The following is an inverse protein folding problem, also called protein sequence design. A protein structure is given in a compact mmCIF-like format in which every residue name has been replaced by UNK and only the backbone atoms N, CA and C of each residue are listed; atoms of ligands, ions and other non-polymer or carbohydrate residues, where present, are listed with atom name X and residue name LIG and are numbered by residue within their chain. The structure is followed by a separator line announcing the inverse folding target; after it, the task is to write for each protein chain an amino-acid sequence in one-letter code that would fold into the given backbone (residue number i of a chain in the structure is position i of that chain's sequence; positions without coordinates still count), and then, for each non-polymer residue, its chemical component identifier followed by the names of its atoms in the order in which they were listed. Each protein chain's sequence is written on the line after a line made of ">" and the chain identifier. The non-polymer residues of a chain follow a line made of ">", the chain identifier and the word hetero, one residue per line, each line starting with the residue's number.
data_IF_087628088612
#
_entry.id   IF_087628088612
#
_cell.length_a   1.000
_cell.length_b   1.000
_cell.length_c   1.000
_cell.angle_alpha   90.00
_cell.angle_beta   90.00
_cell.angle_gamma   90.00
#
_symmetry.space_group_name_H-M   'P 1'
#
loop_
_entity.id
_entity.type
_entity.pdbx_description
1 polymer ?
#
# COMPACT_ATOMS: atom_id res chain seq x y z
N UNK A 1 -4.24 5.38 16.82
CA UNK A 1 -3.80 6.76 17.75
C UNK A 1 -2.66 6.76 17.83
N UNK A 2 -1.91 6.41 18.41
CA UNK A 2 -0.07 6.47 17.98
C UNK A 2 0.28 7.37 16.53
N UNK A 3 -0.13 6.98 15.65
CA UNK A 3 0.16 7.53 14.23
C UNK A 3 -0.43 9.37 14.05
N UNK A 4 -1.59 9.43 14.79
CA UNK A 4 -2.24 10.61 15.02
C UNK A 4 -1.62 11.45 15.99
N UNK A 5 -1.07 10.75 17.07
CA UNK A 5 0.09 11.50 18.14
C UNK A 5 1.24 12.03 17.18
N UNK A 6 2.26 10.91 16.94
CA UNK A 6 3.44 11.49 15.95
C UNK A 6 3.13 12.46 15.11
N UNK A 7 1.92 12.44 14.65
CA UNK A 7 1.66 13.22 13.52
C UNK A 7 1.36 14.83 14.29
N UNK A 8 0.78 14.91 15.04
CA UNK A 8 0.22 16.01 15.40
C UNK A 8 1.42 16.94 16.01
N UNK A 9 2.76 15.99 17.13
CA UNK A 9 3.72 16.17 17.29
C UNK A 9 5.00 16.58 16.78
N UNK A 10 5.11 16.20 15.17
CA UNK A 10 5.38 16.31 13.77
C UNK A 10 5.48 17.79 13.12
N UNK A 11 4.30 17.87 13.43
CA UNK A 11 3.22 19.45 12.37
C UNK A 11 3.81 20.67 14.19
N UNK A 12 3.44 20.19 14.92
CA UNK A 12 4.12 21.68 16.03
C UNK A 12 5.76 21.48 15.86
N UNK A 13 6.69 20.08 15.76
CA UNK A 13 8.15 20.47 15.33
C UNK A 13 8.48 21.39 13.99
N UNK A 14 7.22 20.69 12.84
CA UNK A 14 7.68 21.76 11.95
C UNK A 14 7.44 23.52 11.93
N UNK A 15 6.50 23.33 12.79
CA UNK A 15 6.21 25.16 13.05
C UNK A 15 7.48 25.42 13.90
N UNK A 16 7.59 25.17 14.66
CA UNK A 16 8.93 25.36 15.56
C UNK A 16 10.40 25.66 14.56
N UNK A 17 10.64 24.88 14.16
CA UNK A 17 11.66 24.74 12.63
C UNK A 17 11.32 25.90 11.80
N UNK A 18 10.41 26.37 11.52
CA UNK A 18 9.94 27.38 10.45
C UNK A 18 10.10 28.44 11.28
N UNK A 19 9.60 28.93 12.81
CA UNK A 19 9.82 30.07 13.02
C UNK A 19 11.15 29.99 13.47
N UNK A 20 11.93 29.26 13.78
CA UNK A 20 13.18 29.61 14.43
C UNK A 20 14.44 29.58 13.16
N UNK A 21 13.76 29.25 11.85
CA UNK A 21 14.55 29.61 10.92
C UNK A 21 14.44 31.45 10.39
N UNK A 22 13.05 31.46 10.42
CA UNK A 22 12.56 32.77 10.08
C UNK A 22 13.21 34.01 11.13
N UNK A 23 13.30 33.22 12.30
CA UNK A 23 14.27 34.53 13.66
C UNK A 23 15.46 34.43 12.98
N UNK A 24 16.16 33.91 12.13
CA UNK A 24 17.57 33.71 11.63
C UNK A 24 18.46 32.58 12.40
N UNK A 25 17.54 31.29 12.89
CA UNK A 25 19.01 30.24 13.34
C UNK A 25 19.65 30.05 11.92
N UNK A 26 20.66 29.40 12.70
CA UNK A 26 21.77 28.69 11.69
C UNK A 26 21.29 27.39 11.37
N UNK A 27 21.61 27.05 10.04
CA UNK A 27 21.58 25.26 9.85
C UNK A 27 22.00 24.64 11.05
N UNK A 28 22.86 24.60 11.95
CA UNK A 28 23.39 23.94 12.20
C UNK A 28 22.89 23.81 13.92
N UNK A 29 22.10 25.06 14.00
CA UNK A 29 21.20 25.34 15.10
C UNK A 29 19.72 24.46 14.76
N UNK A 30 19.58 24.69 13.44
CA UNK A 30 18.22 24.00 12.96
C UNK A 30 18.53 22.23 13.06
N UNK A 31 19.45 21.65 12.51
CA UNK A 31 20.06 20.47 12.39
C UNK A 31 19.81 20.07 14.23
N UNK A 32 20.62 20.49 15.50
CA UNK A 32 20.95 20.34 16.67
C UNK A 32 19.00 20.31 16.93
N UNK A 33 18.63 21.29 16.72
CA UNK A 33 17.03 21.04 17.11
C UNK A 33 15.99 20.05 16.20
N UNK A 34 16.29 19.79 15.62
CA UNK A 34 15.67 18.88 14.46
C UNK A 34 16.04 17.43 15.33
N UNK A 35 17.35 16.75 15.73
CA UNK A 35 17.94 16.17 16.26
C UNK A 35 17.51 15.67 17.45
N UNK A 36 17.08 16.63 18.32
CA UNK A 36 16.62 16.59 19.56
C UNK A 36 15.08 16.03 19.05
N UNK A 37 14.04 17.20 18.51
CA UNK A 37 12.80 16.63 18.21
C UNK A 37 13.00 15.33 18.17
N UNK A 38 13.54 14.82 16.95
CA UNK A 38 13.94 13.32 16.26
C UNK A 38 13.55 12.36 17.80
N UNK A 39 14.83 12.59 18.93
CA UNK A 39 14.84 11.79 19.78
C UNK A 39 13.57 11.79 21.10
N UNK A 40 13.06 12.66 20.71
CA UNK A 40 11.34 12.70 20.95
C UNK A 40 10.24 11.85 20.25
N UNK A 41 10.23 11.49 18.97
CA UNK A 41 9.55 10.75 18.30
C UNK A 41 10.10 9.45 18.41
N UNK A 42 11.27 8.97 18.45
CA UNK A 42 11.99 7.78 19.02
C UNK A 42 11.80 6.91 20.08
N UNK A 43 11.66 8.52 21.16
CA UNK A 43 10.89 8.19 22.55
C UNK A 43 9.28 7.40 22.52
N UNK A 44 8.54 7.82 21.50
CA UNK A 44 7.50 7.59 21.41
C UNK A 44 6.88 6.51 20.92
N UNK A 45 7.57 5.85 19.50
CA UNK A 45 8.03 4.54 19.18
C UNK A 45 8.47 3.53 19.90
N UNK A 46 9.50 3.64 20.80
CA UNK A 46 10.15 2.57 22.20
C UNK A 46 9.05 2.58 22.88
N UNK A 47 8.12 3.48 23.12
CA UNK A 47 6.95 3.43 24.31
C UNK A 47 6.29 2.05 23.99
N UNK A 48 6.12 2.52 22.65
CA UNK A 48 5.03 1.34 21.58
C UNK A 48 5.17 0.37 21.33
N UNK A 49 6.41 0.42 20.35
CA UNK A 49 6.87 -0.87 20.06
C UNK A 49 7.74 -1.54 20.64
N UNK A 50 8.40 -1.25 21.23
CA UNK A 50 9.82 -1.69 22.27
C UNK A 50 10.72 -1.30 21.30
N UNK A 51 12.35 -1.52 22.15
CA UNK A 51 13.17 -1.04 21.15
C UNK A 51 14.10 -1.84 19.69
N UNK A 52 13.89 -1.18 19.32
CA UNK A 52 14.66 -1.69 17.73
C UNK A 52 15.64 -2.88 18.13
N UNK A 53 15.71 -4.08 18.13
CA UNK A 53 16.60 -5.35 17.93
C UNK A 53 17.80 -4.96 16.94
N UNK A 54 19.00 -5.24 17.30
CA UNK A 54 20.15 -5.46 17.24
C UNK A 54 20.55 -6.62 16.62
N UNK A 55 19.90 -7.71 17.01
CA UNK A 55 20.48 -9.01 16.86
C UNK A 55 19.39 -10.02 17.39
N UNK A 56 19.06 -10.77 16.60
CA UNK A 56 17.71 -11.90 17.02
C UNK A 56 17.90 -13.35 16.22
N UNK A 57 17.45 -14.27 16.81
CA UNK A 57 17.62 -15.82 16.65
C UNK A 57 16.67 -16.61 15.83
N UNK A 58 16.93 -16.90 14.79
CA UNK A 58 15.54 -17.09 13.61
C UNK A 58 15.84 -18.64 12.85
N UNK A 59 15.28 -19.53 13.07
CA UNK A 59 15.54 -20.67 12.06
C UNK A 59 14.59 -20.90 10.92
N UNK A 60 14.78 -21.53 10.06
CA UNK A 60 13.54 -22.10 9.19
C UNK A 60 12.99 -23.47 9.42
N UNK A 61 11.77 -23.94 9.24
CA UNK A 61 11.43 -24.88 9.99
C UNK A 61 11.65 -25.63 9.56
N UNK A 62 12.46 -26.59 10.41
CA UNK A 62 13.35 -27.80 10.64
C UNK A 62 15.07 -27.78 10.24
N UNK A 63 14.93 -26.27 10.23
CA UNK A 63 16.70 -26.10 10.10
C UNK A 63 17.42 -25.69 11.68
N UNK A 64 18.79 -25.21 11.80
CA UNK A 64 19.83 -24.72 12.85
C UNK A 64 18.86 -23.46 13.24
N UNK A 65 19.29 -22.92 14.22
CA UNK A 65 19.19 -22.16 14.88
C UNK A 65 20.25 -20.87 14.63
N UNK A 66 20.17 -19.88 13.75
CA UNK A 66 21.23 -18.77 13.48
C UNK A 66 21.08 -17.47 14.14
N UNK A 67 22.07 -17.10 14.79
CA UNK A 67 22.26 -15.29 14.65
C UNK A 67 22.10 -14.23 13.85
N UNK A 68 21.37 -13.66 13.66
CA UNK A 68 20.84 -12.32 12.54
C UNK A 68 20.68 -11.28 13.18
N UNK A 69 21.39 -10.42 12.37
CA UNK A 69 21.33 -8.67 12.81
C UNK A 69 20.01 -8.20 10.94
N UNK A 70 19.55 -7.34 11.57
CA UNK A 70 18.63 -6.86 10.67
C UNK A 70 18.65 -7.06 9.28
N UNK A 71 19.87 -6.88 9.12
CA UNK A 71 20.85 -6.12 7.54
C UNK A 71 21.17 -7.58 7.07
N UNK A 72 21.71 -8.10 8.11
CA UNK A 72 22.38 -9.92 7.63
C UNK A 72 21.28 -10.56 7.11
N UNK A 73 19.92 -11.06 7.88
CA UNK A 73 18.57 -11.12 7.82
C UNK A 73 17.93 -10.84 6.16
N UNK A 74 17.80 -9.71 6.11
CA UNK A 74 17.09 -8.92 4.63
C UNK A 74 18.62 -9.50 3.35
N UNK A 75 20.09 -9.44 3.58
CA UNK A 75 20.82 -9.97 3.19
C UNK A 75 20.63 -10.97 2.04
N UNK A 76 20.09 -12.38 3.35
CA UNK A 76 19.83 -13.83 3.15
C UNK A 76 19.25 -14.16 2.69
N UNK A 77 17.58 -13.54 2.85
CA UNK A 77 16.17 -13.86 2.20
C UNK A 77 15.64 -13.22 1.52
N UNK A 78 16.23 -11.66 1.44
CA UNK A 78 15.26 -11.17 0.50
C UNK A 78 16.48 -11.21 -0.69
N UNK A 79 17.55 -10.49 -0.24
CA UNK A 79 19.04 -10.32 -0.96
C UNK A 79 19.19 -9.74 -2.41
N UNK A 80 17.19 -9.66 -2.92
CA UNK A 80 17.06 -8.91 -4.10
C UNK A 80 17.03 -7.28 -4.16
N UNK A 81 17.59 -6.80 -5.43
CA UNK A 81 17.45 -5.39 -5.85
C UNK A 81 16.28 -4.82 -6.32
N UNK A 82 15.95 -4.43 -4.77
CA UNK A 82 14.49 -4.32 -5.19
C UNK A 82 14.35 -2.49 -6.08
N UNK A 83 15.50 -1.69 -6.36
CA UNK A 83 14.97 -0.84 -7.46
C UNK A 83 15.38 -1.65 -8.70
N UNK A 84 15.90 -2.48 -9.28
CA UNK A 84 16.09 -3.10 -11.01
C UNK A 84 14.84 -4.03 -10.63
N UNK A 85 14.52 -4.78 -9.87
CA UNK A 85 13.91 -6.38 -9.94
C UNK A 85 12.19 -6.30 -9.80
N UNK A 86 11.58 -4.50 -9.67
CA UNK A 86 10.16 -4.91 -9.44
C UNK A 86 9.72 -3.42 -10.29
N UNK A 87 8.63 -3.29 -10.79
CA UNK A 87 7.95 -2.77 -11.76
C UNK A 87 6.61 -2.18 -11.07
N UNK A 88 6.57 -0.41 -10.80
CA UNK A 88 5.23 -0.65 -10.65
C UNK A 88 4.19 -0.23 -11.77
N UNK A 89 3.16 -0.97 -11.80
CA UNK A 89 2.27 -0.84 -12.35
C UNK A 89 0.55 -0.38 -12.17
N UNK A 90 0.48 0.77 -12.81
CA UNK A 90 -1.11 1.27 -12.32
C UNK A 90 -1.99 0.81 -13.76
N UNK A 91 -3.62 1.00 -12.91
CA UNK A 91 -4.17 0.94 -13.86
C UNK A 91 -5.36 1.96 -13.91
N UNK A 92 -5.02 3.37 -15.00
CA UNK A 92 -5.73 4.33 -14.99
C UNK A 92 -6.47 4.77 -16.41
N UNK A 93 -7.86 4.74 -16.59
CA UNK A 93 -8.30 5.04 -18.08
C UNK A 93 -8.45 5.49 -18.45
N UNK A 94 -8.08 7.24 -17.58
CA UNK A 94 -8.29 8.34 -18.36
C UNK A 94 -7.04 8.65 -18.67
N UNK A 95 -5.88 8.03 -18.80
CA UNK A 95 -4.52 8.24 -19.32
C UNK A 95 -4.11 7.24 -20.32
N UNK A 96 -3.08 7.54 -21.67
CA UNK A 96 -2.96 6.43 -22.70
C UNK A 96 -2.34 5.61 -21.58
N UNK A 97 -2.51 4.56 -22.07
CA UNK A 97 -1.92 3.03 -22.03
C UNK A 97 -0.68 3.13 -22.27
N UNK A 98 0.08 2.10 -21.73
CA UNK A 98 1.48 1.67 -22.24
C UNK A 98 2.68 2.79 -22.02
N UNK A 99 2.05 3.45 -21.48
CA UNK A 99 3.16 4.97 -21.01
C UNK A 99 3.25 4.91 -19.39
N UNK A 100 4.64 5.55 -19.87
CA UNK A 100 5.72 5.61 -18.06
C UNK A 100 4.77 6.97 -17.45
N UNK A 101 4.23 7.09 -16.29
CA UNK A 101 3.86 8.67 -15.57
C UNK A 101 4.29 8.60 -14.04
N UNK A 102 5.17 9.56 -14.03
CA UNK A 102 5.69 10.01 -12.50
C UNK A 102 4.59 11.00 -11.91
N UNK A 103 4.10 10.55 -10.78
CA UNK A 103 3.13 10.96 -9.98
C UNK A 103 3.66 12.18 -8.80
N UNK A 104 3.34 13.03 -9.27
CA UNK A 104 3.91 14.71 -8.31
C UNK A 104 3.34 14.44 -6.81
N UNK A 105 4.64 14.40 -5.73
CA UNK A 105 4.28 13.89 -4.80
C UNK A 105 4.09 12.90 -3.90
N UNK A 106 3.81 11.89 -5.08
CA UNK A 106 4.07 10.60 -4.46
C UNK A 106 4.92 9.84 -3.82
N UNK A 107 5.60 10.28 -3.22
CA UNK A 107 6.65 9.84 -2.35
C UNK A 107 6.94 9.89 -1.14
N UNK A 108 7.69 8.85 0.02
CA UNK A 108 7.38 8.59 1.27
C UNK A 108 8.58 9.69 1.79
N UNK A 109 9.57 10.89 1.04
CA UNK A 109 9.88 11.36 1.59
C UNK A 109 10.39 12.97 0.74
N UNK A 110 10.71 13.95 1.96
CA UNK A 110 10.18 15.60 0.88
C UNK A 110 11.19 15.31 -0.51
N UNK A 111 12.88 14.82 0.11
CA UNK A 111 13.61 14.79 -0.80
C UNK A 111 13.67 13.84 -1.77
N UNK A 112 12.85 12.40 -1.47
CA UNK A 112 12.63 11.15 -2.30
C UNK A 112 12.29 11.56 -3.86
N UNK A 113 12.57 10.65 -4.82
CA UNK A 113 12.34 10.90 -6.11
C UNK A 113 10.48 10.15 -5.84
N UNK A 114 10.04 10.95 -6.80
CA UNK A 114 8.19 10.37 -6.99
C UNK A 114 8.49 9.40 -7.40
N UNK A 115 7.32 8.66 -7.46
CA UNK A 115 7.09 7.16 -7.92
C UNK A 115 6.16 7.14 -9.48
N UNK A 116 6.87 6.47 -9.85
CA UNK A 116 6.68 6.11 -11.91
C UNK A 116 5.97 4.67 -11.93
N UNK A 117 4.91 5.03 -12.86
CA UNK A 117 4.49 4.24 -13.05
C UNK A 117 3.78 3.74 -14.50
N UNK A 118 3.96 2.05 -14.96
CA UNK A 118 3.92 1.78 -16.59
C UNK A 118 2.23 1.69 -16.44
N UNK A 119 1.55 2.50 -17.09
CA UNK A 119 -0.11 2.72 -17.34
C UNK A 119 -0.48 1.50 -17.90
N UNK A 120 -1.13 0.37 -17.74
CA UNK A 120 -1.41 -0.89 -18.19
C UNK A 120 -3.16 -1.04 -18.81
N UNK A 121 -3.34 -1.33 -19.64
CA UNK A 121 -5.25 -2.16 -19.52
C UNK A 121 -4.85 -3.25 -18.12
N UNK A 122 -6.39 -2.91 -17.99
CA UNK A 122 -6.41 -3.95 -16.93
C UNK A 122 -6.17 -5.79 -17.44
N UNK A 123 -6.63 -5.83 -18.37
CA UNK A 123 -6.30 -7.46 -19.00
C UNK A 123 -4.64 -7.40 -18.70
N UNK A 124 -3.70 -6.83 -18.96
CA UNK A 124 -2.38 -7.04 -19.44
C UNK A 124 -2.10 -7.38 -17.67
N UNK A 125 -2.66 -5.98 -16.75
CA UNK A 125 -2.29 -6.42 -15.23
C UNK A 125 -2.91 -7.79 -14.98
N UNK A 126 -4.14 -8.49 -15.29
CA UNK A 126 -4.41 -9.24 -14.86
C UNK A 126 -3.67 -10.75 -15.09
N UNK A 127 -3.09 -10.77 -16.33
CA UNK A 127 -2.12 -11.74 -17.05
C UNK A 127 -0.94 -11.54 -16.13
N UNK A 128 -0.37 -10.72 -15.94
CA UNK A 128 0.73 -10.56 -14.99
C UNK A 128 1.06 -11.11 -13.84
N UNK A 129 -0.57 -10.50 -12.47
CA UNK A 129 -0.78 -10.80 -11.60
C UNK A 129 -0.94 -12.37 -11.66
N UNK A 130 -1.39 -12.65 -12.33
CA UNK A 130 -1.92 -14.70 -12.42
C UNK A 130 -0.42 -14.92 -12.85
N UNK A 131 0.08 -14.68 -13.99
CA UNK A 131 1.79 -15.36 -13.39
C UNK A 131 2.45 -15.18 -12.61
N UNK A 132 3.08 -14.08 -11.77
CA UNK A 132 3.45 -13.56 -10.62
C UNK A 132 2.97 -14.43 -9.46
N UNK A 133 1.74 -14.55 -9.55
CA UNK A 133 0.77 -16.07 -8.33
C UNK A 133 1.66 -17.37 -8.68
N UNK A 134 1.25 -17.57 -10.14
CA UNK A 134 1.76 -19.26 -10.09
C UNK A 134 2.81 -19.34 -9.75
N UNK A 135 4.27 -18.42 -9.81
CA UNK A 135 5.29 -18.09 -9.44
C UNK A 135 5.43 -18.03 -8.25
N UNK A 136 4.74 -18.36 -7.23
CA UNK A 136 4.41 -18.46 -5.60
C UNK A 136 5.17 -16.39 -5.08
N UNK A 137 4.70 -15.62 -6.37
CA UNK A 137 5.36 -14.45 -6.18
C UNK A 137 4.01 -13.85 -5.81
N UNK A 138 3.93 -13.17 -4.43
CA UNK A 138 2.73 -11.92 -3.88
C UNK A 138 3.22 -10.54 -3.81
N UNK A 139 2.03 -9.76 -4.55
CA UNK A 139 2.42 -8.59 -4.89
C UNK A 139 2.15 -7.50 -3.61
N UNK A 140 2.25 -6.02 -3.66
CA UNK A 140 1.74 -4.89 -3.63
C UNK A 140 0.52 -4.59 -4.42
N UNK A 141 -0.74 -4.54 -3.56
CA UNK A 141 -1.67 -4.46 -4.49
C UNK A 141 -2.72 -3.16 -3.54
N UNK A 142 -2.72 -1.79 -4.84
CA UNK A 142 -3.20 -1.03 -3.61
C UNK A 142 -4.85 -0.60 -5.00
N UNK A 143 -5.57 -0.25 -4.12
CA UNK A 143 -7.58 -0.37 -4.45
C UNK A 143 -7.83 0.99 -3.77
N UNK A 144 -9.44 0.95 -3.94
CA UNK A 144 -10.52 1.98 -3.64
C UNK A 144 -11.11 0.64 -2.79
N UNK A 145 -10.79 0.55 -1.72
CA UNK A 145 -10.97 -0.19 -0.91
C UNK A 145 -12.35 -0.33 0.02
N UNK A 146 -12.47 1.10 0.06
CA UNK A 146 -13.79 1.12 0.83
C UNK A 146 -15.48 1.51 -0.13
N UNK A 147 -14.99 0.77 -1.49
CA UNK A 147 -16.16 0.53 -2.20
C UNK A 147 -16.66 -0.80 -2.07
N UNK A 148 -18.13 -0.49 -1.79
CA UNK A 148 -18.66 -1.93 -2.43
C UNK A 148 -18.29 -2.95 -1.27
N UNK A 149 -17.81 -2.78 -0.49
CA UNK A 149 -17.11 -3.48 0.76
C UNK A 149 -18.00 -3.69 1.61
N UNK A 150 -18.33 -5.50 1.95
CA UNK A 150 -18.77 -5.96 3.35
C UNK A 150 -17.81 -6.32 4.07
N UNK A 151 -17.72 -5.72 5.27
CA UNK A 151 -16.77 -5.37 6.31
C UNK A 151 -17.05 -6.62 7.20
N UNK A 152 -18.15 -7.02 7.19
CA UNK A 152 -18.56 -8.23 8.51
C UNK A 152 -18.34 -9.50 7.09
N UNK A 153 -18.57 -9.31 5.86
CA UNK A 153 -18.18 -11.14 5.18
C UNK A 153 -16.43 -10.89 4.82
N UNK A 154 -15.77 -9.61 4.75
CA UNK A 154 -15.08 -9.52 4.15
C UNK A 154 -14.87 -10.11 2.46
N UNK A 155 -15.60 -9.43 2.22
CA UNK A 155 -16.16 -9.60 0.63
C UNK A 155 -16.37 -8.00 -0.26
N UNK A 156 -15.19 -8.06 -0.90
CA UNK A 156 -15.04 -6.82 -2.19
C UNK A 156 -15.99 -6.88 -3.41
N UNK A 157 -17.53 -6.48 -3.74
CA UNK A 157 -18.06 -7.27 -4.87
C UNK A 157 -19.33 -6.13 -4.92
N UNK A 158 -18.83 -5.22 -6.53
CA UNK A 158 -20.07 -4.33 -6.72
C UNK A 158 -21.87 -4.64 -6.71
N UNK A 159 -21.83 -5.78 -6.45
CA UNK A 159 -23.36 -6.28 -6.04
C UNK A 159 -23.42 -6.62 -4.68
N UNK A 160 -22.53 -6.35 -3.84
CA UNK A 160 -22.81 -6.51 -2.19
C UNK A 160 -24.08 -5.29 -1.99
N UNK A 161 -24.37 -4.62 -2.53
CA UNK A 161 -25.20 -3.33 -2.34
C UNK A 161 -26.03 -2.35 -3.39
N UNK A 162 -27.48 -2.76 -3.31
CA UNK A 162 -28.29 -2.61 -4.79
C UNK A 162 -28.60 -1.17 -4.18
N UNK A 163 -27.73 0.29 -4.72
CA UNK A 163 -28.14 1.61 -4.34
C UNK A 163 -29.28 1.77 -5.31
N UNK A 164 -29.42 1.57 -6.49
CA UNK A 164 -29.78 1.56 -7.73
C UNK A 164 -31.50 1.55 -7.52
N UNK A 165 -31.63 0.63 -6.79
CA UNK A 165 -32.95 -0.06 -6.13
C UNK A 165 -33.71 0.62 -5.73
N UNK A 166 -32.49 1.02 -4.08
CA UNK A 166 -32.51 1.92 -3.39
C UNK A 166 -33.41 3.25 -3.48
N UNK A 167 -32.86 3.85 -4.39
CA UNK A 167 -32.56 5.08 -4.64
C UNK A 167 -33.44 5.58 -6.01
N UNK A 168 -34.23 4.40 -6.73
CA UNK A 168 -34.91 4.92 -7.88
C UNK A 168 -33.71 5.74 -8.51
N UNK A 169 -32.79 5.45 -9.05
CA UNK A 169 -31.91 6.00 -9.97
C UNK A 169 -30.43 5.41 -10.20
N UNK A 170 -29.71 5.90 -11.23
CA UNK A 170 -28.55 5.08 -11.50
C UNK A 170 -27.18 6.02 -11.46
N UNK A 171 -26.38 5.00 -10.89
CA UNK A 171 -25.35 5.92 -11.22
C UNK A 171 -23.81 4.76 -11.93
N UNK A 172 -24.14 5.80 -13.16
CA UNK A 172 -23.52 5.18 -14.16
C UNK A 172 -22.29 5.42 -14.80
N UNK A 173 -21.63 6.15 -13.93
CA UNK A 173 -19.70 6.34 -14.30
C UNK A 173 -19.10 5.23 -14.15
N UNK A 174 -18.38 5.21 -15.21
CA UNK A 174 -17.23 4.37 -15.64
C UNK A 174 -16.09 4.63 -14.88
N UNK A 175 -15.05 3.83 -14.31
CA UNK A 175 -13.81 3.75 -13.77
C UNK A 175 -13.15 5.15 -14.08
N UNK A 176 -13.06 5.14 -15.49
CA UNK A 176 -12.51 6.25 -16.00
C UNK A 176 -13.22 7.80 -15.20
N UNK A 177 -14.46 7.79 -15.59
CA UNK A 177 -15.08 8.80 -14.69
C UNK A 177 -14.87 9.50 -13.41
N UNK A 178 -14.91 8.09 -13.05
CA UNK A 178 -14.76 8.00 -11.51
C UNK A 178 -12.87 8.71 -10.77
N UNK A 179 -12.52 8.56 -11.60
CA UNK A 179 -11.25 8.83 -11.44
C UNK A 179 -10.89 10.32 -11.95
N UNK A 180 -11.52 10.89 -13.04
CA UNK A 180 -11.84 12.00 -13.57
C UNK A 180 -12.19 13.31 -12.19
N UNK A 181 -13.16 12.78 -11.58
CA UNK A 181 -14.04 13.33 -10.74
C UNK A 181 -13.49 13.39 -9.36
N UNK A 182 -12.49 12.48 -9.21
CA UNK A 182 -12.19 11.99 -7.56
C UNK A 182 -12.97 11.35 -7.04
N UNK A 183 -13.89 10.49 -7.74
CA UNK A 183 -15.09 9.59 -7.14
C UNK A 183 -14.35 8.69 -6.28
N UNK A 184 -12.99 8.33 -7.21
CA UNK A 184 -12.54 6.83 -6.76
C UNK A 184 -10.52 7.47 -7.07
N UNK A 185 -10.32 6.12 -6.20
CA UNK A 185 -8.31 6.80 -6.23
C UNK A 185 -7.89 5.86 -5.40
N UNK A 186 -6.60 5.28 -5.36
CA UNK A 186 -5.99 4.57 -4.78
C UNK A 186 -6.17 5.00 -2.95
N UNK A 187 -6.68 4.48 -1.86
CA UNK A 187 -6.66 4.85 -0.86
C UNK A 187 -6.34 3.70 0.05
N UNK A 188 -5.96 2.93 -0.25
CA UNK A 188 -5.92 0.98 0.71
C UNK A 188 -4.86 0.65 0.00
N UNK A 189 -3.53 0.17 0.70
CA UNK A 189 -2.73 -0.92 0.01
C UNK A 189 -2.55 -1.99 0.89
N UNK A 190 -2.28 -3.65 -0.07
CA UNK A 190 -2.86 -5.09 0.75
C UNK A 190 -1.63 -5.74 -0.04
N UNK A 191 -1.23 -7.03 0.56
CA UNK A 191 -0.63 -8.16 -0.46
C UNK A 191 -1.76 -8.84 -0.90
N UNK A 192 -1.47 -8.59 -2.70
CA UNK A 192 -2.49 -9.30 -3.25
C UNK A 192 -2.15 -10.88 -3.43
N UNK A 193 -2.37 -12.08 -2.77
CA UNK A 193 -1.69 -13.19 -2.92
C UNK A 193 -2.36 -14.87 -3.48
N UNK A 194 -3.53 -14.60 -3.99
CA UNK A 194 -3.96 -15.57 -4.49
C UNK A 194 -5.17 -15.30 -5.27
N UNK A 195 -5.45 -15.77 -6.44
CA UNK A 195 -6.63 -15.78 -7.91
C UNK A 195 -7.47 -17.29 -7.88
N UNK A 196 -8.40 -17.19 -7.91
CA UNK A 196 -9.05 -18.54 -8.59
C UNK A 196 -9.73 -18.28 -9.98
N UNK A 197 -9.45 -19.30 -10.48
CA UNK A 197 -9.62 -19.07 -12.26
C UNK A 197 -10.87 -20.39 -12.59
N UNK A 198 -11.23 -19.72 -13.08
CA UNK A 198 -12.54 -21.14 -13.97
C UNK A 198 -11.70 -21.85 -14.75
N UNK A 199 -12.48 -22.64 -15.39
CA UNK A 199 -11.57 -23.61 -16.66
C UNK A 199 -11.26 -23.42 -17.67
N UNK A 200 -11.58 -21.95 -17.98
CA UNK A 200 -11.42 -21.41 -19.48
C UNK A 200 -10.10 -20.92 -18.79
N UNK A 201 -8.77 -20.86 -17.24
CA UNK A 201 -7.95 -20.12 -16.93
C UNK A 201 -8.68 -18.22 -16.66
N UNK A 202 -9.63 -18.36 -16.69
CA UNK A 202 -10.08 -16.77 -16.69
C UNK A 202 -10.20 -16.28 -15.26
N UNK A 203 -9.78 -15.48 -14.46
CA UNK A 203 -9.85 -15.07 -13.01
C UNK A 203 -11.77 -14.52 -12.77
N UNK A 204 -12.35 -15.48 -11.68
CA UNK A 204 -13.86 -15.34 -11.04
C UNK A 204 -13.34 -14.43 -9.66
N UNK A 205 -12.42 -14.59 -9.05
CA UNK A 205 -12.03 -13.65 -7.34
C UNK A 205 -10.72 -13.68 -7.11
N UNK A 206 -10.52 -13.08 -6.57
CA UNK A 206 -8.69 -12.58 -6.01
C UNK A 206 -9.03 -12.83 -4.23
N UNK A 207 -7.58 -13.08 -3.65
CA UNK A 207 -7.52 -12.85 -2.33
C UNK A 207 -6.75 -12.07 -1.88
N UNK A 208 -6.97 -10.95 -1.16
CA UNK A 208 -5.81 -9.80 -0.52
C UNK A 208 -5.57 -10.36 1.13
N UNK A 209 -4.33 -10.13 1.69
CA UNK A 209 -3.84 -10.02 2.96
C UNK A 209 -3.95 -8.76 3.34
N UNK A 210 -4.93 -8.13 4.35
CA UNK A 210 -5.25 -7.28 5.06
C UNK A 210 -4.53 -6.62 6.51
N UNK A 211 -4.29 -5.53 6.79
CA UNK A 211 -3.43 -5.32 8.26
C UNK A 211 -4.62 -5.14 9.04
N UNK A 212 -5.81 -5.14 9.09
CA UNK A 212 -6.80 -4.49 10.10
C UNK A 212 -6.90 -5.91 11.30
N UNK A 213 -6.31 -6.93 11.01
CA UNK A 213 -5.99 -7.84 12.28
C UNK A 213 -6.71 -8.98 11.71
N UNK A 214 -6.40 -10.29 12.27
CA UNK A 214 -7.04 -11.74 12.26
C UNK A 214 -8.82 -11.66 12.49
N UNK A 215 -9.33 -10.82 13.37
CA UNK A 215 -10.58 -11.05 13.26
C UNK A 215 -11.46 -10.21 12.05
N UNK A 216 -10.75 -9.58 11.44
CA UNK A 216 -11.41 -8.83 10.13
C UNK A 216 -11.53 -9.57 8.61
N UNK A 217 -12.88 -9.85 8.16
CA UNK A 217 -13.01 -10.58 7.22
C UNK A 217 -12.61 -12.14 7.24
N UNK A 218 -12.02 -12.47 6.44
CA UNK A 218 -11.49 -14.10 6.38
C UNK A 218 -10.31 -14.14 7.18
N UNK A 219 -10.34 -14.12 8.06
CA UNK A 219 -8.87 -14.42 9.03
C UNK A 219 -8.13 -13.40 8.75
N UNK A 220 -8.36 -12.25 8.60
CA UNK A 220 -7.82 -11.07 8.06
C UNK A 220 -7.40 -10.56 6.54
N UNK A 221 -7.73 -11.61 6.04
CA UNK A 221 -8.15 -11.35 4.62
C UNK A 221 -9.67 -11.03 3.80
N UNK A 222 -9.44 -10.34 2.70
CA UNK A 222 -10.34 -9.77 1.95
C UNK A 222 -10.73 -10.80 0.72
N UNK A 223 -11.57 -11.01 -0.01
CA UNK A 223 -12.03 -11.45 -1.25
C UNK A 223 -12.73 -10.84 -1.98
N UNK A 224 -12.13 -10.56 -3.09
CA UNK A 224 -12.98 -9.61 -4.55
C UNK A 224 -13.45 -10.35 -5.71
N UNK A 225 -14.49 -10.04 -6.30
CA UNK A 225 -15.12 -10.28 -7.46
C UNK A 225 -13.95 -10.06 -8.44
N UNK A 226 -13.72 -10.32 -9.51
CA UNK A 226 -13.08 -10.10 -10.56
C UNK A 226 -13.33 -8.78 -11.49
N UNK A 227 -14.54 -8.48 -11.13
CA UNK A 227 -15.35 -7.43 -11.16
C UNK A 227 -15.16 -6.30 -10.68
N UNK A 228 -15.14 -6.21 -9.47
CA UNK A 228 -14.45 -5.54 -8.53
C UNK A 228 -13.11 -5.57 -8.56
N UNK A 229 -12.52 -5.95 -8.88
CA UNK A 229 -10.64 -5.85 -8.93
C UNK A 229 -10.67 -5.09 -10.56
N UNK A 230 -11.55 -5.04 -11.74
CA UNK A 230 -11.51 -3.99 -12.82
C UNK A 230 -11.92 -2.87 -12.45
N UNK A 231 -12.69 -2.62 -11.80
CA UNK A 231 -13.27 -1.52 -11.21
C UNK A 231 -12.33 -0.35 -10.03
N UNK A 232 -12.17 -1.12 -9.01
CA UNK A 232 -11.67 -0.42 -7.91
C UNK A 232 -9.81 -0.99 -7.76
N UNK A 233 -9.38 -1.07 -8.52
CA UNK A 233 -7.82 -1.51 -8.59
C UNK A 233 -6.78 -0.33 -8.99
N UNK A 234 -6.20 -0.16 -8.95
CA UNK A 234 -5.16 0.61 -9.29
C UNK A 234 -3.99 0.62 -9.38
N UNK A 235 -2.90 0.22 -8.26
CA UNK A 235 -1.48 -0.15 -8.70
C UNK A 235 -1.16 -1.37 -8.22
N UNK A 236 -0.10 -2.38 -8.75
CA UNK A 236 0.17 -3.22 -8.23
C UNK A 236 1.60 -3.52 -8.84
N UNK A 237 3.11 -4.23 -7.49
CA UNK A 237 4.10 -3.78 -8.00
C UNK A 237 4.49 -5.64 -7.42
#
# INVERSE_FOLDING_TARGET
>A
KMSSLIGLKLKEFGLQLREAAATGAKPAELEKKKTEMLGTVYRMLVLTLGEPVSTFTWSLKGGEAKEYTPVSFYKEFLGNDLTNNYVMLMNDPSREFYKCYEIDFDRHRYDGKNWTYVNLPIEDIKEIAIASIKDSTMMYFSCDVGKFLDSKRGLLDPDNYDYESLMGTTFGMDKKQRIQTFSSGSSHAMTLMAVDLDKAGKPKKWMVENSWGSASGYRGHLIMTDKWFDEYMFRVV
#
